data_IF_146643431297
#
_entry.id   IF_146643431297
#
_cell.length_a   1.000
_cell.length_b   1.000
_cell.length_c   1.000
_cell.angle_alpha   90.00
_cell.angle_beta   90.00
_cell.angle_gamma   90.00
#
_symmetry.space_group_name_H-M   'P 1'
#
loop_
_entity.id
_entity.type
_entity.pdbx_description
1 polymer ?
#
# COMPACT_ATOMS: atom_id res chain seq x y z
N UNK A 1 -8.79 8.77 -8.53
CA UNK A 1 -8.71 7.63 -7.69
C UNK A 1 -8.89 8.01 -6.46
N UNK A 2 -10.08 7.80 -5.78
CA UNK A 2 -10.54 7.86 -4.10
C UNK A 2 -9.44 7.28 -3.37
N UNK A 3 -8.88 8.17 -2.36
CA UNK A 3 -8.13 8.13 -1.54
C UNK A 3 -7.96 8.62 -0.07
N UNK A 4 -7.37 8.06 0.74
CA UNK A 4 -7.56 8.25 2.16
C UNK A 4 -6.39 10.03 2.34
N UNK A 5 -7.06 10.84 3.31
CA UNK A 5 -5.98 12.02 3.04
C UNK A 5 -4.36 11.70 4.01
N UNK A 6 -3.38 12.50 3.39
CA UNK A 6 -1.99 12.10 3.95
C UNK A 6 -2.01 11.80 5.79
N UNK A 7 -2.87 12.57 6.50
CA UNK A 7 -2.99 12.11 8.16
C UNK A 7 -3.09 10.87 8.32
N UNK A 8 -4.34 10.42 7.52
CA UNK A 8 -4.53 9.16 7.69
C UNK A 8 -3.84 7.95 7.30
N UNK A 9 -2.92 8.27 6.16
CA UNK A 9 -1.56 7.58 5.88
C UNK A 9 -0.70 7.61 6.57
N UNK A 10 0.02 8.67 6.76
CA UNK A 10 0.99 8.43 8.29
C UNK A 10 0.42 8.21 9.53
N UNK A 11 -0.94 8.56 9.65
CA UNK A 11 -1.48 7.74 11.06
C UNK A 11 -1.23 6.28 10.94
N UNK A 12 -1.44 5.36 9.66
CA UNK A 12 -1.51 4.13 9.69
C UNK A 12 0.30 3.76 9.39
N UNK A 13 1.12 4.42 8.72
CA UNK A 13 2.45 4.11 8.75
C UNK A 13 3.28 4.72 9.55
N UNK A 14 2.47 5.46 10.51
CA UNK A 14 3.51 5.71 11.92
C UNK A 14 4.51 6.98 11.11
N UNK A 15 5.31 7.40 9.93
CA UNK A 15 5.91 7.94 9.20
C UNK A 15 5.11 9.04 8.41
N UNK A 16 6.04 10.28 7.80
CA UNK A 16 5.87 10.75 7.10
C UNK A 16 6.43 10.42 5.30
N UNK A 17 5.85 10.21 4.46
CA UNK A 17 6.07 9.84 3.22
C UNK A 17 7.54 10.75 3.63
N UNK A 18 8.65 9.93 2.26
CA UNK A 18 9.48 10.59 1.25
C UNK A 18 9.53 10.15 0.09
N UNK A 19 10.41 11.09 -0.82
CA UNK A 19 10.34 11.24 -1.57
C UNK A 19 12.11 10.57 -2.23
N UNK A 20 12.09 10.02 -3.38
CA UNK A 20 13.59 9.01 -3.95
C UNK A 20 14.17 10.49 -4.86
N UNK A 21 13.67 11.06 -5.80
CA UNK A 21 13.69 11.43 -7.02
C UNK A 21 13.40 13.27 -7.00
N UNK A 22 12.89 13.62 -6.21
CA UNK A 22 12.31 15.15 -6.32
C UNK A 22 11.37 15.38 -5.16
N UNK A 23 11.90 16.56 -4.10
CA UNK A 23 10.98 17.27 -3.20
C UNK A 23 9.65 17.99 -4.00
N UNK A 24 8.95 17.24 -4.51
CA UNK A 24 7.56 17.04 -4.42
C UNK A 24 6.58 16.97 -3.56
N UNK A 25 5.78 17.91 -3.32
CA UNK A 25 4.72 17.92 -2.10
C UNK A 25 3.37 17.29 -2.39
N UNK A 26 3.53 16.29 -1.58
CA UNK A 26 2.11 15.82 -1.55
C UNK A 26 0.48 16.49 -2.40
N UNK A 27 0.24 15.63 -3.00
CA UNK A 27 -0.08 14.28 -3.83
C UNK A 27 0.64 13.91 -5.07
N UNK A 28 1.76 15.11 -5.31
CA UNK A 28 2.56 15.05 -6.38
C UNK A 28 3.97 13.99 -6.79
N UNK A 29 3.78 13.20 -7.49
CA UNK A 29 5.29 12.33 -7.79
C UNK A 29 4.64 11.23 -7.34
N UNK A 30 5.77 10.07 -6.91
CA UNK A 30 5.59 8.86 -6.19
C UNK A 30 6.28 9.25 -4.36
N UNK A 31 5.24 8.40 -3.82
CA UNK A 31 5.75 9.00 -2.46
C UNK A 31 5.55 7.51 -1.85
N UNK A 32 6.55 7.42 -0.80
CA UNK A 32 7.07 6.75 -0.32
C UNK A 32 6.73 6.44 1.22
N UNK A 33 6.01 5.55 1.94
CA UNK A 33 6.12 5.51 3.13
C UNK A 33 6.75 3.97 3.50
N UNK A 34 7.20 3.70 4.83
CA UNK A 34 7.94 2.48 5.33
C UNK A 34 7.57 2.71 6.89
N UNK A 35 6.74 1.12 7.00
CA UNK A 35 6.25 0.71 8.15
C UNK A 35 7.60 -0.32 8.32
N UNK A 36 7.72 -0.62 9.71
CA UNK A 36 8.55 -1.84 10.09
C UNK A 36 8.21 -2.14 11.47
N UNK A 37 7.95 -3.68 11.71
CA UNK A 37 7.54 -4.51 12.98
C UNK A 37 8.23 -5.59 12.88
N UNK A 38 8.89 -5.32 14.08
CA UNK A 38 10.39 -6.75 14.13
C UNK A 38 11.13 -6.94 13.28
N UNK A 39 10.98 -8.05 12.53
CA UNK A 39 11.99 -8.49 11.66
C UNK A 39 11.49 -7.89 9.91
N UNK A 40 10.29 -7.75 9.83
CA UNK A 40 9.27 -7.45 9.01
C UNK A 40 9.29 -5.58 8.41
N UNK A 41 9.33 -5.24 7.58
CA UNK A 41 8.99 -4.19 7.33
C UNK A 41 8.68 -4.22 5.48
N UNK A 42 7.54 -2.92 5.31
CA UNK A 42 7.08 -2.34 4.07
C UNK A 42 7.48 -1.47 3.29
N UNK A 43 7.81 -1.72 2.06
CA UNK A 43 7.72 -0.06 1.40
C UNK A 43 6.61 -0.42 0.64
N UNK A 44 5.71 1.10 0.92
CA UNK A 44 4.71 1.62 0.25
C UNK A 44 4.96 2.65 -0.41
N UNK A 45 4.94 2.54 -2.06
CA UNK A 45 5.15 3.87 -2.48
C UNK A 45 3.41 4.31 -4.15
N UNK A 46 3.36 5.21 -3.76
CA UNK A 46 1.96 5.28 -4.16
C UNK A 46 2.57 7.41 -5.39
N UNK A 47 2.22 6.84 -6.20
CA UNK A 47 2.01 8.44 -7.36
C UNK A 47 -0.01 8.23 -7.06
N UNK A 48 -0.05 9.71 -6.57
CA UNK A 48 -1.84 9.69 -6.00
C UNK A 48 -2.17 9.93 -7.55
N UNK A 49 -1.53 10.99 -8.60
CA UNK A 49 -1.81 11.28 -9.81
C UNK A 49 -2.03 10.36 -11.18
N UNK A 50 -1.45 9.63 -11.01
CA UNK A 50 -1.25 8.48 -11.78
C UNK A 50 -1.90 7.43 -11.62
N UNK A 51 -1.84 7.15 -10.18
CA UNK A 51 -2.79 6.00 -9.63
C UNK A 51 -2.23 4.66 -9.66
N UNK A 52 -0.94 4.82 -9.82
CA UNK A 52 -0.14 3.88 -9.65
C UNK A 52 0.30 3.37 -8.49
N UNK A 53 0.71 2.22 -7.57
CA UNK A 53 1.51 2.06 -6.71
C UNK A 53 2.59 0.45 -6.94
N UNK A 54 3.58 0.29 -5.71
CA UNK A 54 4.53 -0.27 -5.37
C UNK A 54 4.45 -0.87 -4.38
N UNK A 55 4.70 -1.76 -3.97
CA UNK A 55 5.21 -2.62 -2.62
C UNK A 55 6.04 -3.20 -2.62
N UNK A 56 6.82 -3.57 -1.79
CA UNK A 56 8.33 -4.04 -1.76
C UNK A 56 8.32 -4.60 -0.20
N UNK A 57 8.20 -5.87 0.11
CA UNK A 57 8.25 -6.51 1.58
C UNK A 57 10.24 -7.00 1.88
N UNK A 58 10.25 -6.55 3.24
CA UNK A 58 11.33 -7.19 3.74
C UNK A 58 11.54 -8.42 4.85
N UNK A 59 12.72 -9.35 5.20
CA UNK A 59 12.30 -9.59 6.36
C UNK A 59 13.51 -9.74 6.67
N UNK A 60 14.46 -9.58 8.03
CA UNK A 60 15.24 -9.10 8.79
C UNK A 60 16.47 -8.32 7.80
N UNK A 61 16.35 -7.21 6.91
CA UNK A 61 16.46 -6.41 5.64
C UNK A 61 16.65 -7.08 4.49
N UNK A 62 16.47 -8.21 4.12
CA UNK A 62 16.37 -8.50 2.53
C UNK A 62 15.07 -8.34 2.14
N UNK A 63 14.79 -7.99 1.24
CA UNK A 63 13.52 -7.74 -0.17
C UNK A 63 13.33 -9.49 -0.14
N UNK A 64 12.26 -9.81 0.12
CA UNK A 64 11.42 -11.29 0.42
C UNK A 64 10.42 -11.00 -1.10
N UNK A 65 9.80 -9.83 -1.40
CA UNK A 65 8.76 -10.19 -2.26
C UNK A 65 8.99 -8.10 -3.00
N UNK A 66 8.56 -8.14 -4.06
CA UNK A 66 8.39 -6.94 -4.56
C UNK A 66 7.04 -6.86 -5.59
N UNK A 67 6.35 -6.04 -5.59
CA UNK A 67 4.95 -5.85 -6.68
C UNK A 67 5.18 -4.64 -7.12
N UNK A 68 5.52 -5.00 -8.49
CA UNK A 68 5.78 -3.22 -9.19
C UNK A 68 4.52 -3.31 -9.92
N UNK A 69 3.96 -2.01 -10.26
CA UNK A 69 3.41 -0.94 -10.94
C UNK A 69 1.60 -1.90 -10.87
N UNK A 70 1.26 -1.76 -9.57
CA UNK A 70 0.11 -1.89 -9.51
C UNK A 70 -0.54 -0.74 -9.47
N UNK A 71 -1.42 -1.27 -10.74
CA UNK A 71 -1.96 0.24 -11.99
C UNK A 71 -3.62 0.08 -11.92
N UNK A 72 -3.99 1.35 -12.41
CA UNK A 72 -5.71 1.19 -12.35
C UNK A 72 -6.80 1.32 -11.07
N UNK A 73 -5.86 1.62 -10.07
CA UNK A 73 -6.55 2.02 -8.70
C UNK A 73 -7.33 2.88 -8.50
N UNK A 74 -8.53 1.91 -8.27
CA UNK A 74 -10.10 2.87 -7.99
C UNK A 74 -10.15 3.81 -6.96
N UNK A 75 -9.89 2.68 -5.62
CA UNK A 75 -9.65 3.13 -4.21
C UNK A 75 -8.83 3.02 -3.43
N UNK A 76 -7.97 3.56 -2.65
CA UNK A 76 -7.36 2.88 -1.34
C UNK A 76 -8.49 3.52 -0.13
N UNK A 77 -8.07 2.45 0.98
CA UNK A 77 -9.25 2.69 1.88
C UNK A 77 -8.09 2.68 3.28
N UNK A 78 -7.93 2.98 4.41
CA UNK A 78 -7.25 2.67 5.63
C UNK A 78 -8.72 1.98 6.31
N UNK A 79 -8.36 1.16 6.50
CA UNK A 79 -9.73 -0.08 7.58
C UNK A 79 -8.95 0.01 9.28
N UNK A 80 -9.93 -0.08 9.79
CA UNK A 80 -9.32 0.10 10.96
C UNK A 80 -10.91 -1.03 11.87
N UNK A 81 -10.21 -2.22 12.19
CA UNK A 81 -11.04 -3.32 13.15
C UNK A 81 -10.29 -3.49 14.48
N UNK A 82 -11.10 -4.00 15.20
CA UNK A 82 -10.20 -4.04 16.35
C UNK A 82 -9.13 -5.13 16.52
N UNK A 83 -8.52 -5.80 15.68
CA UNK A 83 -7.60 -6.82 15.72
C UNK A 83 -6.74 -6.35 14.65
N UNK A 84 -7.65 -5.51 13.45
CA UNK A 84 -6.57 -5.57 12.29
C UNK A 84 -6.76 -3.74 11.97
N UNK A 85 -5.67 -3.23 11.20
CA UNK A 85 -5.25 -1.79 10.67
C UNK A 85 -4.42 -2.03 9.80
N UNK A 86 -5.15 -1.36 8.09
CA UNK A 86 -4.27 -1.70 6.94
C UNK A 86 -4.96 -1.09 5.77
N UNK A 87 -4.36 -1.09 5.02
CA UNK A 87 -4.65 0.17 3.44
C UNK A 87 -5.40 -1.48 2.95
N UNK A 88 -6.57 -1.00 1.93
CA UNK A 88 -6.96 -1.97 1.19
C UNK A 88 -6.61 -1.30 -0.10
N UNK A 89 -6.44 -1.05 -1.14
CA UNK A 89 -6.24 -1.29 -2.92
C UNK A 89 -7.12 -1.82 -3.26
N UNK A 90 -7.87 -1.45 -4.57
CA UNK A 90 -8.95 -1.97 -5.13
C UNK A 90 -9.20 -1.28 -6.58
N UNK A 91 -8.95 -2.18 -7.45
CA UNK A 91 -8.41 -2.26 -8.86
C UNK A 91 -9.87 -1.92 -9.71
N UNK A 92 -9.85 -1.12 -10.73
CA UNK A 92 -10.63 -0.48 -11.16
C UNK A 92 -11.42 -1.29 -12.16
N UNK A 93 -10.75 -2.19 -12.88
CA UNK A 93 -11.21 -3.83 -13.73
C UNK A 93 -12.16 -4.80 -13.04
N UNK A 94 -12.47 -4.77 -11.51
CA UNK A 94 -13.30 -5.16 -11.03
C UNK A 94 -13.08 -6.76 -10.36
N UNK A 95 -12.38 -6.98 -11.79
CA UNK A 95 -12.13 -8.44 -11.79
C UNK A 95 -11.12 -9.44 -10.84
N UNK A 96 -10.13 -8.48 -10.17
CA UNK A 96 -9.47 -8.85 -9.34
C UNK A 96 -9.80 -8.59 -7.46
N UNK A 97 -9.76 -9.12 -6.92
CA UNK A 97 -9.84 -9.34 -5.46
C UNK A 97 -8.85 -8.06 -5.22
N UNK A 98 -9.16 -7.49 -3.85
CA UNK A 98 -8.25 -6.29 -3.40
C UNK A 98 -7.37 -6.60 -2.77
N UNK A 99 -6.62 -5.91 -3.17
CA UNK A 99 -5.00 -6.18 -2.26
C UNK A 99 -5.14 -5.78 -0.95
N UNK A 100 -4.70 -6.44 -0.08
CA UNK A 100 -4.86 -5.89 1.46
C UNK A 100 -3.59 -6.12 2.12
N UNK A 101 -3.10 -4.45 2.78
CA UNK A 101 -1.71 -4.51 3.38
C UNK A 101 -2.09 -4.53 4.90
N UNK A 102 -2.14 -5.42 5.47
CA UNK A 102 -1.90 -5.31 7.01
C UNK A 102 -1.12 -4.52 7.68
N UNK A 103 -0.78 -3.41 8.24
CA UNK A 103 -0.04 -2.73 9.36
C UNK A 103 0.22 -2.67 10.72
N UNK A 104 -0.90 -3.60 11.19
CA UNK A 104 -1.08 -3.82 13.15
C UNK A 104 -2.15 -5.26 13.16
N UNK A 105 -1.66 -5.95 14.23
CA UNK A 105 -0.41 -5.84 14.67
C UNK A 105 0.64 -6.83 14.18
N UNK A 106 0.79 -7.24 13.23
CA UNK A 106 1.68 -7.99 12.24
C UNK A 106 1.64 -7.28 10.37
N UNK A 107 3.08 -7.04 10.01
CA UNK A 107 2.62 -6.43 8.62
C UNK A 107 2.61 -7.98 7.64
N UNK A 108 1.65 -7.40 7.22
CA UNK A 108 1.34 -9.36 6.26
C UNK A 108 0.48 -8.45 4.86
N UNK A 109 0.67 -8.98 4.05
CA UNK A 109 -0.21 -9.03 2.42
C UNK A 109 -0.41 -9.95 2.10
N UNK A 110 -2.16 -9.80 1.80
CA UNK A 110 -3.36 -10.81 1.54
C UNK A 110 -3.52 -9.86 -0.05
N UNK A 111 -3.54 -11.02 -0.92
CA UNK A 111 -4.03 -10.55 -2.06
C UNK A 111 -4.56 -11.97 -3.00
N UNK A 112 -5.92 -12.20 -3.32
CA UNK A 112 -6.17 -13.33 -4.15
C UNK A 112 -5.92 -12.90 -5.28
N UNK A 113 -5.34 -13.95 -6.25
CA UNK A 113 -5.05 -13.27 -7.79
C UNK A 113 -6.51 -14.20 -8.63
N UNK A 114 -7.38 -14.68 -8.33
CA UNK A 114 -7.74 -15.41 -8.93
C UNK A 114 -8.94 -14.79 -9.77
N UNK A 115 -8.87 -14.36 -10.98
CA UNK A 115 -10.08 -13.35 -11.58
C UNK A 115 -11.70 -14.02 -10.84
N UNK A 116 -12.47 -13.22 -10.66
CA UNK A 116 -13.45 -13.45 -9.97
C UNK A 116 -14.17 -14.56 -10.61
N UNK A 117 -15.10 -15.64 -10.59
CA UNK A 117 -16.13 -16.10 -11.62
C UNK A 117 -15.17 -17.76 -12.04
N UNK A 118 -13.94 -17.56 -11.98
CA UNK A 118 -13.18 -19.10 -12.16
C UNK A 118 -13.06 -19.60 -10.87
N UNK A 119 -14.16 -20.86 -11.05
CA UNK A 119 -14.42 -21.66 -10.10
C UNK A 119 -13.90 -23.10 -11.32
#
# INVERSE_FOLDING_TARGET
MEMPDLADLIWLFEDEPFSEFEDMPWPVGLQSFRLRRGTREVLFSLDPTSGEAYLTMYEAGEETMSIGRLRRLESLTVEKRDEYEGLVLLFATGDLDPLRLQTRPVIRLSWNVMRLGVW
#
